data_IF_558179770919
#
_entry.id   IF_558179770919
#
_cell.length_a   1.000
_cell.length_b   1.000
_cell.length_c   1.000
_cell.angle_alpha   90.00
_cell.angle_beta   90.00
_cell.angle_gamma   90.00
#
_symmetry.space_group_name_H-M   'P 1'
#
loop_
_entity.id
_entity.type
_entity.pdbx_description
1 polymer ?
#
# COMPACT_ATOMS: atom_id res chain seq x y z
N UNK A 1 -20.70 71.18 17.56
CA UNK A 1 -20.86 70.80 16.72
C UNK A 1 -19.71 69.44 16.75
N UNK A 2 -20.41 68.41 16.39
CA UNK A 2 -19.69 66.91 16.98
C UNK A 2 -19.90 66.07 15.82
N UNK A 3 -18.56 66.19 14.88
CA UNK A 3 -19.10 65.29 13.46
C UNK A 3 -19.28 63.00 14.22
N UNK A 4 -19.87 63.11 13.98
CA UNK A 4 -19.68 61.00 14.31
C UNK A 4 -18.97 60.48 13.21
N UNK A 5 -17.97 59.79 13.25
CA UNK A 5 -17.12 59.43 12.81
C UNK A 5 -17.73 57.93 12.59
N UNK A 6 -18.87 57.74 11.79
CA UNK A 6 -18.91 55.89 11.05
C UNK A 6 -17.23 55.58 10.89
N UNK A 7 -16.97 54.51 11.50
CA UNK A 7 -15.94 53.64 11.36
C UNK A 7 -16.81 52.53 10.63
N UNK A 8 -16.56 51.97 9.13
CA UNK A 8 -16.35 51.13 8.24
C UNK A 8 -15.75 50.01 8.56
N UNK A 9 -16.01 48.74 9.02
CA UNK A 9 -14.85 47.69 9.57
C UNK A 9 -15.26 46.98 7.88
N UNK A 10 -14.30 46.94 7.04
CA UNK A 10 -14.39 45.92 6.39
C UNK A 10 -13.66 44.34 6.54
N UNK A 11 -14.46 43.59 6.65
CA UNK A 11 -14.56 41.90 7.13
C UNK A 11 -13.95 41.60 5.95
N UNK A 12 -12.76 41.35 5.16
CA UNK A 12 -12.15 40.61 3.92
C UNK A 12 -12.25 39.14 4.24
N UNK A 13 -13.09 38.38 4.00
CA UNK A 13 -12.73 36.91 4.08
C UNK A 13 -11.89 36.41 2.96
N UNK A 14 -10.48 35.90 3.37
CA UNK A 14 -10.07 35.21 2.67
C UNK A 14 -9.99 34.21 2.73
N UNK A 15 -11.20 33.49 1.95
CA UNK A 15 -11.03 32.61 1.39
C UNK A 15 -9.87 31.59 0.78
N UNK A 16 -9.01 31.26 1.93
CA UNK A 16 -8.08 30.49 1.37
C UNK A 16 -8.37 29.31 0.57
N UNK A 17 -8.29 29.27 -0.55
CA UNK A 17 -8.36 27.40 -1.56
C UNK A 17 -7.42 27.02 -1.09
N UNK A 18 -7.38 26.26 0.28
CA UNK A 18 -6.25 25.24 0.61
C UNK A 18 -6.36 24.06 -0.47
N UNK A 19 -6.20 24.37 -1.67
CA UNK A 19 -6.02 23.36 -2.68
C UNK A 19 -5.59 21.74 -1.95
N UNK A 20 -6.61 20.94 -1.60
CA UNK A 20 -6.39 19.45 -1.05
C UNK A 20 -5.09 19.10 -1.85
N UNK A 21 -4.17 18.55 -1.06
CA UNK A 21 -2.96 18.35 -1.48
C UNK A 21 -3.71 16.55 -1.44
N UNK A 22 -3.92 15.69 -2.31
CA UNK A 22 -3.86 14.40 -2.36
C UNK A 22 -2.89 13.65 -2.10
N UNK A 23 -3.17 12.94 -1.05
CA UNK A 23 -2.20 11.85 -0.82
C UNK A 23 -2.33 10.98 -2.13
N UNK A 24 -1.06 10.51 -2.87
CA UNK A 24 -1.38 9.63 -3.41
C UNK A 24 -1.38 8.68 -3.76
N UNK A 25 -2.29 8.05 -4.46
CA UNK A 25 -1.79 6.33 -4.15
C UNK A 25 -0.98 5.77 -4.18
N UNK A 26 -0.70 4.12 -4.06
CA UNK A 26 0.51 3.83 -3.13
C UNK A 26 0.23 2.47 -3.78
N UNK A 27 1.12 1.86 -4.83
CA UNK A 27 1.07 0.10 -4.97
C UNK A 27 2.23 -0.59 -4.71
N UNK A 28 2.32 -1.38 -4.24
CA UNK A 28 3.73 -2.12 -3.18
C UNK A 28 3.63 -3.77 -4.01
N UNK A 29 4.76 -3.67 -4.38
CA UNK A 29 4.92 -5.20 -4.63
C UNK A 29 6.61 -5.53 -4.02
N UNK A 30 6.54 -6.69 -4.09
CA UNK A 30 7.92 -7.15 -3.10
C UNK A 30 7.48 -8.99 -2.21
N UNK A 31 8.51 -8.97 -1.55
CA UNK A 31 8.44 -10.10 -0.36
C UNK A 31 8.02 -9.92 0.65
N UNK A 32 8.58 -10.41 2.03
CA UNK A 32 7.94 -10.50 3.34
C UNK A 32 7.88 -9.12 4.12
N UNK A 33 9.31 -8.12 3.52
CA UNK A 33 9.89 -6.75 4.23
C UNK A 33 8.47 -5.94 3.69
N UNK A 34 7.66 -6.34 2.69
CA UNK A 34 6.62 -5.80 2.05
C UNK A 34 5.42 -6.20 2.35
N UNK A 35 5.35 -7.10 2.70
CA UNK A 35 3.87 -8.15 2.62
C UNK A 35 3.23 -7.62 4.32
N UNK A 36 1.88 -7.16 4.32
CA UNK A 36 0.56 -7.01 4.90
C UNK A 36 -0.11 -7.86 5.43
N UNK A 37 -0.19 -9.00 4.54
CA UNK A 37 -1.34 -10.27 5.17
C UNK A 37 -1.37 -10.76 3.63
N UNK A 38 -1.06 -10.77 2.64
CA UNK A 38 -1.88 -11.20 1.35
C UNK A 38 -1.39 -12.88 1.73
N UNK A 39 -0.45 -13.50 2.29
CA UNK A 39 0.08 -14.78 2.72
C UNK A 39 -1.08 -15.44 3.53
N UNK A 40 -1.50 -14.67 4.74
CA UNK A 40 -2.81 -15.56 5.09
C UNK A 40 -3.80 -16.00 4.36
N UNK A 41 -3.93 -16.06 3.07
CA UNK A 41 -4.64 -16.05 1.96
C UNK A 41 -4.63 -17.07 1.32
N UNK A 42 -3.00 -17.55 1.21
CA UNK A 42 -2.70 -18.60 0.54
C UNK A 42 -3.13 -20.23 1.52
N UNK A 43 -3.30 -21.35 0.71
CA UNK A 43 -3.54 -22.13 1.33
C UNK A 43 -2.20 -22.90 1.93
N UNK A 44 -1.68 -23.63 2.84
CA UNK A 44 -1.03 -23.99 2.76
C UNK A 44 0.72 -23.61 3.13
N UNK A 45 0.65 -22.50 2.51
CA UNK A 45 1.96 -22.02 2.81
C UNK A 45 2.35 -21.52 4.73
N UNK A 46 3.78 -22.12 4.45
CA UNK A 46 4.12 -21.76 6.04
C UNK A 46 4.78 -20.07 5.83
N UNK A 47 4.53 -19.81 4.82
CA UNK A 47 5.24 -18.33 4.80
C UNK A 47 4.47 -17.30 5.49
N UNK A 48 4.11 -17.50 6.63
CA UNK A 48 3.04 -16.50 7.57
C UNK A 48 3.65 -15.68 8.18
N UNK A 49 2.84 -14.51 8.99
CA UNK A 49 3.11 -13.43 9.83
C UNK A 49 1.83 -13.50 10.65
N UNK A 50 1.60 -14.13 10.89
CA UNK A 50 0.23 -13.94 11.79
C UNK A 50 0.07 -14.93 13.23
N UNK A 51 1.18 -15.03 13.52
CA UNK A 51 1.08 -15.66 14.50
C UNK A 51 1.36 -14.96 15.60
N UNK A 52 0.97 -15.38 17.04
CA UNK A 52 0.87 -14.46 18.43
C UNK A 52 2.15 -13.39 18.66
N UNK A 53 3.15 -13.88 18.11
CA UNK A 53 4.43 -12.93 18.13
C UNK A 53 4.50 -11.80 17.47
N UNK A 54 3.65 -12.09 16.12
CA UNK A 54 3.53 -10.80 15.07
C UNK A 54 2.67 -10.10 15.86
N UNK A 55 2.90 -8.63 15.63
CA UNK A 55 1.67 -7.39 15.72
C UNK A 55 1.57 -7.31 17.18
N UNK A 56 2.36 -7.43 18.24
CA UNK A 56 2.31 -7.14 19.56
C UNK A 56 2.23 -5.46 19.62
N UNK A 57 2.88 -4.83 18.67
CA UNK A 57 2.77 -3.33 19.10
C UNK A 57 2.11 -2.79 17.60
N UNK A 58 1.60 -3.74 17.12
CA UNK A 58 0.51 -2.87 16.50
C UNK A 58 -0.86 -2.64 16.51
N UNK A 59 -1.55 -1.74 16.35
CA UNK A 59 -2.56 -1.34 16.76
C UNK A 59 -3.52 -2.39 17.23
N UNK A 60 -3.78 -2.22 18.57
CA UNK A 60 -5.29 -3.86 19.35
C UNK A 60 -4.39 -5.18 19.17
N UNK A 61 -2.96 -4.63 19.25
CA UNK A 61 -1.84 -6.00 19.42
C UNK A 61 -2.11 -7.14 18.31
N UNK A 62 -2.52 -6.88 17.39
CA UNK A 62 -3.14 -8.07 16.35
C UNK A 62 -2.19 -8.11 15.56
N UNK A 63 -1.59 -9.61 15.65
CA UNK A 63 -0.83 -9.87 13.86
C UNK A 63 -1.64 -9.61 12.81
N UNK A 64 -1.53 -9.31 11.48
CA UNK A 64 -2.10 -8.87 10.35
C UNK A 64 -1.23 -9.62 9.19
N UNK A 65 -0.04 -10.12 9.47
CA UNK A 65 0.67 -10.86 8.63
C UNK A 65 1.55 -9.97 7.85
N UNK A 66 2.23 -8.98 9.13
CA UNK A 66 3.61 -8.43 8.50
C UNK A 66 4.32 -9.10 9.48
N UNK A 67 5.95 -9.82 8.35
CA UNK A 67 6.51 -9.86 9.28
C UNK A 67 7.23 -9.15 10.27
N UNK A 68 6.96 -8.20 11.25
CA UNK A 68 7.21 -7.73 11.95
C UNK A 68 6.37 -7.23 13.18
N UNK A 69 6.73 -6.78 14.33
CA UNK A 69 6.29 -7.36 15.52
C UNK A 69 4.91 -5.86 15.45
N UNK A 70 5.23 -5.09 14.73
CA UNK A 70 3.93 -3.79 14.35
C UNK A 70 4.19 -3.50 12.94
N UNK A 71 4.11 -1.99 12.38
CA UNK A 71 3.76 -1.96 11.54
C UNK A 71 5.62 -2.28 11.00
N UNK A 72 5.59 -2.45 9.34
CA UNK A 72 6.86 -2.79 8.30
C UNK A 72 7.65 -1.59 7.81
N UNK A 73 8.76 -1.34 7.23
CA UNK A 73 9.43 -0.04 6.98
C UNK A 73 8.27 0.51 5.39
N UNK A 74 7.25 -0.85 4.81
CA UNK A 74 6.21 0.42 4.16
C UNK A 74 5.38 0.77 4.44
N UNK A 75 5.23 0.47 6.08
CA UNK A 75 3.77 1.86 6.49
C UNK A 75 4.90 3.03 7.41
N UNK A 76 5.82 2.50 7.12
CA UNK A 76 6.32 3.77 7.47
C UNK A 76 6.27 4.90 6.58
N UNK A 77 7.37 4.27 5.24
CA UNK A 77 6.66 4.89 3.87
C UNK A 77 5.59 5.70 3.49
N UNK A 78 4.45 5.06 3.82
CA UNK A 78 3.05 5.48 3.35
C UNK A 78 2.78 6.44 4.09
N UNK A 79 3.09 6.69 5.54
CA UNK A 79 2.73 7.90 6.78
C UNK A 79 2.97 8.76 6.15
N UNK A 80 4.77 9.04 5.77
CA UNK A 80 5.36 10.23 5.51
C UNK A 80 4.59 10.78 4.05
N UNK A 81 4.04 9.96 3.41
CA UNK A 81 3.15 10.51 2.14
C UNK A 81 1.78 11.05 2.83
N UNK A 82 1.26 10.68 4.31
CA UNK A 82 0.08 11.58 4.53
C UNK A 82 -1.15 10.27 4.83
N UNK A 83 -0.64 8.63 4.40
CA UNK A 83 -1.67 7.51 4.85
C UNK A 83 -1.24 7.20 6.32
N UNK A 84 -2.53 6.34 6.57
CA UNK A 84 -2.24 6.56 8.05
C UNK A 84 -1.60 5.47 8.11
N UNK A 85 -1.40 4.50 7.20
CA UNK A 85 -0.31 2.98 7.31
C UNK A 85 -0.47 2.57 5.23
N UNK A 86 0.21 1.73 5.68
CA UNK A 86 0.37 0.98 4.00
C UNK A 86 -0.72 0.96 3.48
N UNK A 87 -1.50 0.49 2.43
CA UNK A 87 -2.26 -0.03 1.47
C UNK A 87 -2.93 -1.30 1.81
N UNK A 88 -4.00 -2.22 2.21
CA UNK A 88 -4.40 -3.44 2.09
C UNK A 88 -3.89 -4.19 1.05
N UNK A 89 -3.29 -5.58 1.75
CA UNK A 89 -3.55 -6.69 0.94
C UNK A 89 -4.21 -7.24 0.02
N UNK A 90 -4.28 -7.33 -1.24
CA UNK A 90 -4.80 -7.59 -2.39
C UNK A 90 -5.80 -8.82 -2.24
N UNK A 91 -4.87 -9.21 -1.97
CA UNK A 91 -6.21 -10.97 -1.20
C UNK A 91 -7.63 -10.44 -0.13
N UNK A 92 -6.91 -9.47 0.79
CA UNK A 92 -8.43 -8.61 1.72
C UNK A 92 -9.32 -8.50 0.32
N UNK A 93 -9.06 -7.98 -0.53
CA UNK A 93 -10.17 -7.00 -0.67
C UNK A 93 -11.40 -7.69 -2.02
N UNK A 94 -12.43 -7.54 -1.51
CA UNK A 94 -13.40 -7.81 -2.45
C UNK A 94 -13.84 -6.76 -3.54
N UNK A 95 -14.58 -6.56 -4.60
CA UNK A 95 -14.53 -5.58 -5.36
C UNK A 95 -15.30 -4.76 -5.05
N UNK A 96 -16.46 -4.73 -3.84
CA UNK A 96 -17.01 -3.63 -3.05
C UNK A 96 -15.60 -2.85 -1.96
N UNK A 97 -14.92 -3.64 -1.68
CA UNK A 97 -13.73 -2.80 -0.94
C UNK A 97 -12.89 -2.06 -2.14
N UNK A 98 -12.55 -3.31 -3.07
CA UNK A 98 -11.42 -2.20 -4.37
C UNK A 98 -12.41 -0.66 -4.49
N UNK A 99 -13.20 -0.46 -4.76
CA UNK A 99 -13.48 0.86 -5.13
C UNK A 99 -13.18 2.26 -3.99
N UNK A 100 -13.31 1.85 -2.84
CA UNK A 100 -12.89 2.43 -1.72
C UNK A 100 -11.46 2.59 -1.30
N UNK A 101 -10.52 1.68 -2.18
CA UNK A 101 -8.97 1.88 -2.27
C UNK A 101 -8.73 2.33 -3.58
N UNK A 102 -9.58 2.37 -4.54
CA UNK A 102 -8.86 3.30 -5.93
C UNK A 102 -7.65 4.55 -5.94
N UNK A 103 -8.08 5.40 -4.53
CA UNK A 103 -7.57 6.31 -4.15
C UNK A 103 -6.34 6.34 -3.09
N UNK A 104 -6.40 5.23 -2.65
CA UNK A 104 -5.23 4.42 -1.59
C UNK A 104 -4.16 4.07 -2.11
N UNK A 105 -4.38 2.52 -3.16
CA UNK A 105 -3.96 1.96 -3.65
C UNK A 105 -3.56 0.82 -3.21
N UNK A 106 -2.74 -0.27 -3.08
CA UNK A 106 -2.71 -1.62 -3.10
C UNK A 106 -1.57 -2.74 -2.76
N UNK A 107 -1.91 -2.99 -2.05
CA UNK A 107 -0.53 -3.97 -1.97
C UNK A 107 -0.53 -5.53 -2.11
N UNK A 108 0.35 -5.75 -2.97
CA UNK A 108 0.79 -6.89 -3.93
C UNK A 108 1.86 -7.81 -3.34
N UNK A 109 2.43 -7.32 -2.38
CA UNK A 109 3.79 -8.07 -2.03
C UNK A 109 2.97 -9.12 -1.18
N UNK A 110 4.41 -10.62 -1.21
CA UNK A 110 3.92 -11.49 -0.18
C UNK A 110 5.06 -12.50 0.27
N UNK A 111 5.48 -12.80 1.37
CA UNK A 111 6.34 -12.84 1.93
C UNK A 111 6.97 -14.53 1.37
N UNK A 112 8.44 -14.52 0.95
CA UNK A 112 9.23 -15.28 0.17
C UNK A 112 8.95 -15.05 -1.17
N UNK A 113 8.27 -14.28 -1.74
CA UNK A 113 8.24 -14.16 -3.35
C UNK A 113 9.74 -13.73 -3.30
N UNK A 114 10.62 -14.07 -4.51
CA UNK A 114 11.33 -13.27 -5.44
C UNK A 114 11.50 -12.26 -6.88
N UNK A 115 12.27 -11.80 -7.34
CA UNK A 115 12.56 -11.97 -8.63
C UNK A 115 11.98 -12.65 -9.65
N UNK A 116 12.91 -13.76 -9.45
CA UNK A 116 12.73 -15.03 -9.98
C UNK A 116 11.08 -15.74 -9.71
N UNK A 117 10.15 -15.98 -10.72
CA UNK A 117 9.08 -16.79 -10.37
C UNK A 117 9.68 -18.32 -10.03
N UNK A 118 10.87 -18.80 -9.72
CA UNK A 118 11.30 -19.77 -9.33
C UNK A 118 11.88 -19.87 -7.43
N UNK A 119 11.77 -18.53 -7.15
CA UNK A 119 11.85 -18.55 -5.85
C UNK A 119 10.81 -18.44 -5.02
N UNK A 120 10.99 -19.73 -4.05
CA UNK A 120 9.60 -19.72 -2.89
C UNK A 120 8.39 -20.45 -3.75
N UNK A 121 7.33 -20.54 -2.65
CA UNK A 121 6.25 -20.96 -3.06
C UNK A 121 5.18 -20.20 -3.14
N UNK A 122 5.06 -19.17 -2.99
CA UNK A 122 4.52 -18.35 -3.17
C UNK A 122 3.53 -17.27 -3.79
N UNK A 123 3.11 -15.72 -3.73
CA UNK A 123 2.75 -15.28 -5.08
C UNK A 123 3.90 -14.58 -5.43
N UNK A 124 4.06 -15.46 -7.02
CA UNK A 124 5.62 -14.74 -7.17
C UNK A 124 5.29 -13.32 -7.98
N UNK A 125 6.07 -12.48 -8.10
CA UNK A 125 6.30 -11.16 -8.77
C UNK A 125 5.68 -11.31 -10.09
N UNK A 126 5.58 -11.92 -10.99
CA UNK A 126 4.48 -12.16 -12.02
C UNK A 126 3.52 -11.98 -11.79
N UNK A 127 3.09 -13.01 -10.72
CA UNK A 127 2.08 -13.02 -10.34
C UNK A 127 1.21 -11.59 -9.53
N UNK A 128 2.26 -10.97 -8.79
CA UNK A 128 2.01 -9.40 -8.26
C UNK A 128 1.27 -8.40 -9.14
N UNK A 129 1.96 -8.51 -10.49
CA UNK A 129 2.01 -7.84 -11.60
C UNK A 129 0.32 -8.10 -12.44
N UNK A 130 0.65 -9.66 -12.27
CA UNK A 130 -1.15 -9.94 -12.82
C UNK A 130 -2.20 -9.16 -12.11
N UNK A 131 -2.08 -9.35 -10.44
CA UNK A 131 -3.03 -9.02 -9.89
C UNK A 131 -3.10 -7.19 -9.77
N UNK A 132 -1.74 -6.72 -9.95
CA UNK A 132 -2.13 -5.45 -10.75
C UNK A 132 -3.08 -4.89 -11.56
N UNK A 133 -2.46 -5.88 -12.83
CA UNK A 133 -2.87 -5.39 -14.04
C UNK A 133 -4.82 -5.62 -13.73
N UNK A 134 -5.25 -6.34 -13.01
CA UNK A 134 -6.63 -6.76 -12.18
C UNK A 134 -6.82 -5.30 -11.80
N UNK A 135 -6.46 -4.79 -10.93
CA UNK A 135 -6.76 -3.38 -9.81
C UNK A 135 -6.77 -2.29 -10.69
N UNK A 136 -6.18 -2.17 -12.09
CA UNK A 136 -6.14 -1.46 -12.98
C UNK A 136 -7.17 -1.57 -13.69
N UNK A 137 -7.43 -2.59 -14.18
CA UNK A 137 -8.50 -2.95 -15.22
C UNK A 137 -9.78 -2.38 -14.37
N UNK A 138 -9.77 -2.80 -13.28
CA UNK A 138 -11.08 -2.46 -12.36
C UNK A 138 -11.57 -0.77 -11.89
N UNK A 139 -10.25 -0.36 -11.70
CA UNK A 139 -10.76 1.11 -11.92
C UNK A 139 -10.89 1.74 -13.18
N UNK A 140 -10.13 1.56 -14.34
CA UNK A 140 -10.68 1.42 -15.57
C UNK A 140 -12.10 1.43 -16.08
N UNK A 141 -12.82 0.30 -15.85
CA UNK A 141 -14.08 -0.09 -15.97
C UNK A 141 -15.37 0.66 -14.86
N UNK A 142 -14.43 1.68 -13.89
CA UNK A 142 -14.97 2.40 -13.15
C UNK A 142 -14.78 3.87 -13.69
N UNK A 143 -13.95 4.37 -13.96
CA UNK A 143 -13.39 5.86 -13.94
C UNK A 143 -13.50 5.91 -15.56
N UNK A 144 -12.60 4.89 -16.38
CA UNK A 144 -12.42 5.15 -17.56
C UNK A 144 -11.18 5.34 -17.74
N UNK A 145 -10.29 5.16 -19.21
CA UNK A 145 -9.11 4.74 -19.18
C UNK A 145 -8.20 5.78 -19.06
N UNK A 146 -9.07 7.48 -19.28
CA UNK A 146 -8.24 8.81 -19.07
C UNK A 146 -7.93 8.85 -17.41
N UNK A 147 -8.80 8.79 -17.02
CA UNK A 147 -8.87 8.52 -15.45
C UNK A 147 -8.07 7.93 -14.44
N UNK A 148 -8.05 6.64 -15.26
CA UNK A 148 -6.49 5.72 -14.44
C UNK A 148 -5.71 6.10 -15.17
N UNK A 149 -5.27 6.52 -15.96
CA UNK A 149 -3.78 6.83 -16.51
C UNK A 149 -3.39 8.01 -15.83
N UNK A 150 -3.75 8.94 -15.36
CA UNK A 150 -4.31 10.15 -14.39
C UNK A 150 -4.00 9.82 -13.32
N UNK A 151 -4.90 9.10 -12.93
CA UNK A 151 -4.29 8.71 -11.44
C UNK A 151 -2.89 7.71 -11.26
N UNK A 152 -2.97 7.05 -12.20
CA UNK A 152 -1.47 6.13 -12.34
C UNK A 152 -0.28 6.84 -12.27
N UNK A 153 -0.18 8.28 -12.95
CA UNK A 153 0.73 9.06 -13.27
C UNK A 153 1.21 10.15 -11.77
N UNK A 154 0.17 9.65 -11.30
CA UNK A 154 0.27 10.61 -9.91
C UNK A 154 0.47 9.47 -8.77
N UNK A 155 0.50 7.93 -8.90
CA UNK A 155 0.61 7.50 -7.78
C UNK A 155 1.83 6.87 -7.61
N UNK A 156 2.32 6.26 -6.70
CA UNK A 156 3.83 5.84 -6.25
C UNK A 156 4.33 4.55 -6.15
N UNK A 157 5.12 4.09 -7.22
CA UNK A 157 5.18 2.52 -6.92
C UNK A 157 6.18 2.22 -5.81
N UNK A 158 5.99 0.92 -4.91
CA UNK A 158 7.07 0.51 -4.03
C UNK A 158 7.74 -0.95 -4.69
N UNK A 159 9.43 -1.12 -5.20
CA UNK A 159 8.95 -2.60 -4.63
C UNK A 159 10.14 -2.89 -3.91
N UNK A 160 9.71 -3.69 -3.06
CA UNK A 160 10.58 -4.17 -2.10
C UNK A 160 11.31 -6.29 -2.46
N UNK A 161 12.52 -6.52 -3.08
CA UNK A 161 12.25 -8.10 -3.40
C UNK A 161 13.67 -8.23 -3.98
N UNK A 162 14.59 -9.58 -4.19
CA UNK A 162 15.63 -10.08 -4.45
C UNK A 162 16.36 -10.56 -2.73
N UNK A 163 15.63 -10.38 -1.86
CA UNK A 163 16.62 -11.01 -1.08
C UNK A 163 16.13 -12.56 -0.62
N UNK A 164 15.18 -13.38 -1.02
CA UNK A 164 15.13 -14.54 -0.97
C UNK A 164 15.74 -15.16 -2.22
N UNK A 165 16.15 -14.19 -3.33
CA UNK A 165 16.96 -15.13 -4.60
C UNK A 165 17.93 -15.27 -3.94
N UNK A 166 18.29 -14.09 -3.19
CA UNK A 166 19.87 -14.31 -2.78
C UNK A 166 19.75 -15.39 -1.57
N UNK A 167 18.72 -15.49 -0.67
CA UNK A 167 18.70 -17.00 0.05
C UNK A 167 18.92 -18.58 -0.56
N UNK A 168 18.25 -18.55 -1.47
CA UNK A 168 17.94 -19.32 -2.79
C UNK A 168 19.27 -19.78 -2.78
N UNK A 169 20.13 -18.76 -3.60
CA UNK A 169 21.38 -18.75 -3.98
C UNK A 169 22.85 -19.68 -3.08
N UNK A 170 22.44 -18.60 -2.40
CA UNK A 170 23.53 -19.49 -0.81
C UNK A 170 23.39 -20.64 -0.25
N UNK A 171 21.87 -20.82 -0.37
CA UNK A 171 21.44 -22.06 -0.23
C UNK A 171 21.99 -23.14 -0.98
N UNK A 172 21.77 -23.09 -2.03
CA UNK A 172 21.82 -24.15 -3.28
C UNK A 172 23.50 -23.48 -3.67
N UNK A 173 24.47 -22.84 -2.81
CA UNK A 173 26.07 -22.93 -3.96
C UNK A 173 26.46 -22.45 -2.92
N UNK A 174 26.50 -22.03 -1.30
CA UNK A 174 27.63 -21.23 -0.72
C UNK A 174 28.18 -22.14 0.78
N UNK A 175 28.88 -23.16 -0.15
CA UNK A 175 29.33 -24.00 0.82
C UNK A 175 30.96 -23.56 0.48
#
# INVERSE_FOLDING_TARGET
MAKQMISLLVFVLVLGVVGASTVPPVYIFGDSTADVGNNNYLPGTTAKANFPHNGIDFPHHRATGRFSNGYNGIDFIAKTMGHLRSPNPFLSLTNTTLHKHIYKGVNFASGGSGILDSTGSTITLTMQLKHFSTVRSNISARVGENSTDEILSKSIFIVSTGGNDMFAFFAQFGR
#
